data_IF_022273111359
#
_entry.id   IF_022273111359
#
_cell.length_a   1.000
_cell.length_b   1.000
_cell.length_c   1.000
_cell.angle_alpha   90.00
_cell.angle_beta   90.00
_cell.angle_gamma   90.00
#
_symmetry.space_group_name_H-M   'P 1'
#
loop_
_entity.id
_entity.type
_entity.pdbx_description
1 polymer ?
#
# COMPACT_ATOMS: atom_id res chain seq x y z
N UNK A 1 11.59 5.55 -47.77
CA UNK A 1 10.43 6.41 -48.18
C UNK A 1 9.93 7.12 -47.02
N UNK A 2 9.44 8.10 -47.82
CA UNK A 2 8.13 9.78 -46.87
C UNK A 2 8.04 8.55 -45.43
N UNK A 3 7.21 7.69 -45.90
CA UNK A 3 6.24 7.09 -44.70
C UNK A 3 7.04 6.63 -43.51
N UNK A 4 8.56 6.15 -43.89
CA UNK A 4 9.20 5.38 -43.25
C UNK A 4 10.16 6.52 -42.37
N UNK A 5 10.19 7.32 -42.79
CA UNK A 5 10.68 8.58 -42.01
C UNK A 5 9.76 9.36 -41.01
N UNK A 6 8.66 9.65 -41.81
CA UNK A 6 7.43 9.93 -40.41
C UNK A 6 7.25 9.08 -39.88
N UNK A 7 6.97 7.47 -40.15
CA UNK A 7 6.61 6.81 -38.68
C UNK A 7 7.80 6.71 -37.46
N UNK A 8 9.08 7.05 -37.95
CA UNK A 8 10.16 7.47 -36.88
C UNK A 8 10.31 9.02 -36.14
N UNK A 9 9.55 9.95 -37.10
CA UNK A 9 9.90 11.18 -36.59
C UNK A 9 9.08 11.77 -35.68
N UNK A 10 7.30 11.57 -36.16
CA UNK A 10 6.23 11.91 -35.62
C UNK A 10 6.49 11.43 -33.99
N UNK A 11 6.42 10.51 -33.54
CA UNK A 11 6.98 10.29 -32.17
C UNK A 11 7.91 11.33 -31.31
N UNK A 12 9.25 11.44 -32.08
CA UNK A 12 9.63 11.88 -30.81
C UNK A 12 9.53 13.46 -31.38
N UNK A 13 8.65 14.23 -32.17
CA UNK A 13 8.27 15.68 -32.50
C UNK A 13 7.66 15.11 -31.52
N UNK A 14 6.19 14.84 -30.76
CA UNK A 14 5.43 15.38 -30.17
C UNK A 14 6.13 14.69 -28.70
N UNK A 15 7.16 14.28 -28.52
CA UNK A 15 7.84 14.13 -27.43
C UNK A 15 8.46 15.62 -26.80
N UNK A 16 9.36 15.87 -27.96
CA UNK A 16 9.88 17.62 -27.93
C UNK A 16 8.87 18.36 -27.57
N UNK A 17 7.88 18.35 -27.96
CA UNK A 17 6.60 19.02 -27.78
C UNK A 17 6.44 19.16 -26.26
N UNK A 18 6.52 17.95 -25.64
CA UNK A 18 5.98 17.37 -24.52
C UNK A 18 6.86 18.41 -23.31
N UNK A 19 8.41 18.30 -23.87
CA UNK A 19 9.53 18.46 -22.99
C UNK A 19 9.21 20.26 -23.25
N UNK A 20 9.02 20.99 -24.21
CA UNK A 20 8.86 21.95 -24.19
C UNK A 20 7.70 22.67 -23.15
N UNK A 21 6.73 22.00 -23.22
CA UNK A 21 5.30 22.28 -22.40
C UNK A 21 5.67 21.90 -20.87
N UNK A 22 6.43 21.20 -20.64
CA UNK A 22 7.06 21.27 -19.40
C UNK A 22 8.02 22.00 -18.89
N UNK A 23 8.93 22.72 -19.73
CA UNK A 23 9.68 23.83 -19.46
C UNK A 23 8.98 25.05 -19.21
N UNK A 24 7.90 25.21 -19.74
CA UNK A 24 6.64 26.03 -19.30
C UNK A 24 5.47 26.05 -17.93
N UNK A 25 5.71 24.84 -17.42
CA UNK A 25 5.04 24.11 -16.48
C UNK A 25 3.82 24.26 -16.58
N UNK A 26 3.46 24.14 -18.54
CA UNK A 26 1.94 23.75 -19.07
C UNK A 26 1.38 21.97 -18.67
N UNK A 27 1.84 21.63 -17.63
CA UNK A 27 1.13 19.98 -17.43
C UNK A 27 0.40 19.40 -17.93
N UNK A 28 -0.36 20.26 -18.20
CA UNK A 28 -1.68 19.65 -19.46
C UNK A 28 -1.14 19.01 -21.04
N UNK A 29 -0.75 20.36 -21.31
CA UNK A 29 -0.08 20.10 -22.79
C UNK A 29 0.98 19.46 -22.74
N UNK A 30 1.84 18.94 -21.87
CA UNK A 30 3.17 18.14 -21.70
C UNK A 30 2.23 16.74 -21.78
N UNK A 31 1.47 16.43 -21.12
CA UNK A 31 0.75 15.17 -20.71
C UNK A 31 0.24 14.41 -22.01
N UNK A 32 -0.45 15.40 -22.47
CA UNK A 32 -0.86 15.24 -24.19
C UNK A 32 0.18 15.32 -24.96
N UNK A 33 1.24 15.71 -24.94
CA UNK A 33 2.03 15.75 -26.34
C UNK A 33 2.99 13.94 -25.47
N UNK A 34 2.96 13.95 -24.82
CA UNK A 34 3.44 12.34 -24.33
C UNK A 34 2.98 11.53 -24.50
N UNK A 35 1.71 11.48 -24.22
CA UNK A 35 0.76 10.48 -24.46
C UNK A 35 0.43 9.95 -25.85
N UNK A 36 0.34 11.60 -26.95
CA UNK A 36 0.26 11.30 -28.03
C UNK A 36 1.86 10.65 -28.84
N UNK A 37 2.96 10.77 -28.43
CA UNK A 37 4.37 10.13 -28.86
C UNK A 37 4.21 8.98 -27.94
N UNK A 38 3.58 8.63 -27.23
CA UNK A 38 3.77 6.81 -26.57
C UNK A 38 2.57 6.22 -27.65
N UNK A 39 1.65 6.59 -28.04
CA UNK A 39 0.56 6.24 -28.52
C UNK A 39 1.20 5.79 -29.93
N UNK A 40 1.82 7.14 -30.74
CA UNK A 40 2.40 6.85 -31.91
C UNK A 40 3.87 5.70 -32.17
N UNK A 41 4.75 5.51 -30.93
CA UNK A 41 5.82 5.14 -30.70
C UNK A 41 5.08 3.19 -30.44
N UNK A 42 4.46 3.42 -29.74
CA UNK A 42 3.55 1.73 -29.82
C UNK A 42 3.32 1.89 -31.08
N UNK A 43 2.00 2.34 -31.83
CA UNK A 43 1.53 2.18 -33.43
C UNK A 43 2.69 1.62 -34.18
N UNK A 44 3.93 2.20 -34.59
CA UNK A 44 5.29 2.23 -35.39
C UNK A 44 5.89 0.92 -34.44
N UNK A 45 6.02 0.14 -33.57
CA UNK A 45 7.03 -0.47 -33.04
C UNK A 45 8.18 0.21 -32.53
N UNK A 46 8.21 1.25 -31.65
CA UNK A 46 9.19 1.98 -31.04
C UNK A 46 9.22 1.56 -29.83
N UNK A 47 9.11 0.76 -29.38
CA UNK A 47 9.27 0.51 -27.64
C UNK A 47 10.31 1.52 -26.73
N UNK A 48 11.42 1.61 -27.13
CA UNK A 48 11.99 2.83 -26.87
C UNK A 48 11.46 4.23 -26.41
N UNK A 49 11.11 5.14 -27.79
CA UNK A 49 10.34 5.90 -27.62
C UNK A 49 9.24 6.08 -26.42
N UNK A 50 8.65 4.85 -26.72
CA UNK A 50 6.90 4.30 -25.72
C UNK A 50 7.53 4.61 -24.22
N UNK A 51 8.51 4.03 -24.10
CA UNK A 51 9.35 3.52 -22.55
C UNK A 51 9.49 5.37 -22.07
N UNK A 52 10.02 5.74 -23.05
CA UNK A 52 10.36 7.71 -22.57
C UNK A 52 9.23 7.88 -22.16
N UNK A 53 8.18 8.13 -23.10
CA UNK A 53 7.20 8.68 -23.26
C UNK A 53 6.27 8.41 -22.00
N UNK A 54 6.07 7.53 -21.80
CA UNK A 54 5.36 6.85 -20.39
C UNK A 54 6.23 7.67 -19.33
N UNK A 55 7.25 7.38 -19.31
CA UNK A 55 8.16 7.54 -18.23
C UNK A 55 7.90 8.91 -17.19
N UNK A 56 7.79 9.82 -18.37
CA UNK A 56 7.30 11.37 -18.04
C UNK A 56 6.50 11.52 -18.22
N UNK A 57 5.45 10.69 -18.50
CA UNK A 57 3.80 11.04 -17.95
C UNK A 57 3.30 10.70 -16.73
N UNK A 58 4.09 9.12 -16.16
CA UNK A 58 4.01 8.86 -15.20
C UNK A 58 4.90 9.94 -14.09
N UNK A 59 5.92 10.56 -14.21
CA UNK A 59 6.40 11.86 -13.61
C UNK A 59 5.87 12.95 -13.45
N UNK A 60 4.97 13.27 -14.40
CA UNK A 60 4.23 14.98 -14.05
C UNK A 60 2.79 14.58 -13.46
N UNK A 61 2.33 13.13 -13.41
CA UNK A 61 1.36 12.54 -12.55
C UNK A 61 1.68 12.59 -11.19
N UNK A 62 3.05 11.94 -11.17
CA UNK A 62 3.84 12.31 -9.34
C UNK A 62 3.31 13.30 -9.38
N UNK A 63 4.16 14.60 -10.45
CA UNK A 63 4.49 16.02 -9.66
C UNK A 63 3.11 16.47 -9.03
N UNK A 64 2.13 16.25 -10.37
CA UNK A 64 0.72 17.00 -9.91
C UNK A 64 0.23 16.10 -8.57
N UNK A 65 0.15 14.44 -8.34
CA UNK A 65 -0.36 14.12 -7.21
C UNK A 65 0.11 14.30 -5.52
N UNK A 66 1.42 14.89 -6.00
CA UNK A 66 2.53 15.23 -5.11
C UNK A 66 1.94 16.66 -4.18
N UNK A 67 1.83 17.71 -5.44
CA UNK A 67 1.54 18.93 -4.92
C UNK A 67 -0.20 18.39 -4.16
N UNK A 68 -0.99 18.01 -5.01
CA UNK A 68 -2.55 17.94 -3.98
C UNK A 68 -2.32 17.18 -2.88
N UNK A 69 -1.59 16.39 -2.87
CA UNK A 69 -1.18 15.61 -1.38
C UNK A 69 -0.35 16.69 -0.55
N UNK A 70 0.03 17.23 -0.43
CA UNK A 70 0.75 17.99 -0.24
C UNK A 70 0.38 19.50 0.86
N UNK A 71 -0.83 19.80 -0.04
CA UNK A 71 -2.40 20.30 0.12
C UNK A 71 -3.45 19.92 0.42
N UNK A 72 -3.20 19.02 1.51
CA UNK A 72 -3.90 18.01 1.60
C UNK A 72 -5.29 17.26 0.95
N UNK A 73 -4.98 17.56 -0.30
CA UNK A 73 -6.72 17.66 -1.13
C UNK A 73 -6.26 15.90 -1.35
N UNK A 74 -6.35 15.26 -0.81
CA UNK A 74 -6.28 13.55 -0.83
C UNK A 74 -7.07 12.87 -2.06
N UNK A 75 -8.28 13.64 -1.97
CA UNK A 75 -9.23 12.68 -3.61
C UNK A 75 -8.79 13.11 -4.09
N UNK A 76 -7.85 14.12 -5.03
CA UNK A 76 -7.55 15.18 -5.91
C UNK A 76 -6.03 14.08 -6.02
N UNK A 77 -5.47 13.71 -5.12
CA UNK A 77 -4.14 13.51 -5.01
C UNK A 77 -4.18 12.01 -5.72
N UNK A 78 -5.32 10.91 -5.11
CA UNK A 78 -5.74 9.60 -5.30
C UNK A 78 -6.14 9.68 -6.63
N UNK A 79 -6.65 10.13 -7.30
CA UNK A 79 -7.11 10.43 -8.69
C UNK A 79 -6.08 10.37 -9.68
N UNK A 80 -5.10 11.52 -9.09
CA UNK A 80 -3.83 11.59 -10.15
C UNK A 80 -2.82 10.60 -9.90
N UNK A 81 -3.05 10.24 -8.91
CA UNK A 81 -1.64 8.65 -8.30
C UNK A 81 -2.33 7.81 -9.57
N UNK A 82 -3.58 7.42 -9.34
CA UNK A 82 -4.38 6.21 -10.07
C UNK A 82 -4.49 6.35 -11.50
N UNK A 83 -3.92 7.54 -12.07
CA UNK A 83 -3.63 7.55 -13.32
C UNK A 83 -2.81 7.38 -14.04
N UNK A 84 -1.40 7.94 -13.03
CA UNK A 84 -0.02 7.98 -13.28
C UNK A 84 0.48 5.89 -13.03
N UNK A 85 -0.56 5.73 -12.05
CA UNK A 85 -0.11 3.97 -12.18
C UNK A 85 -0.63 3.25 -12.93
N UNK A 86 -2.70 3.68 -13.33
CA UNK A 86 -2.36 2.85 -14.76
C UNK A 86 -1.71 3.14 -16.15
N UNK A 87 -0.91 4.17 -16.31
CA UNK A 87 -0.28 4.39 -17.40
C UNK A 87 0.93 3.83 -17.15
N UNK A 88 1.69 3.56 -16.39
CA UNK A 88 2.83 2.73 -15.50
C UNK A 88 2.49 1.77 -14.39
N UNK A 89 1.97 0.61 -14.73
CA UNK A 89 1.77 -0.47 -13.79
C UNK A 89 2.98 -1.34 -12.98
N UNK A 90 4.48 -0.94 -13.57
CA UNK A 90 5.53 -1.16 -12.90
C UNK A 90 5.99 0.00 -11.94
N UNK A 91 5.44 1.05 -11.37
CA UNK A 91 6.04 1.87 -10.87
C UNK A 91 5.09 1.74 -9.34
N UNK A 92 5.90 1.11 -8.81
CA UNK A 92 5.46 0.53 -7.29
C UNK A 92 5.26 2.31 -6.46
N UNK A 93 6.23 3.13 -6.91
CA UNK A 93 6.88 4.00 -6.03
C UNK A 93 4.94 4.95 -6.18
N UNK A 94 4.41 5.33 -7.48
CA UNK A 94 3.00 5.66 -7.71
C UNK A 94 2.09 4.82 -6.90
N UNK A 95 2.12 3.49 -7.24
CA UNK A 95 1.23 2.72 -6.02
C UNK A 95 1.31 3.18 -4.40
N UNK A 96 2.73 3.15 -4.09
CA UNK A 96 2.72 3.57 -2.74
C UNK A 96 2.05 5.08 -2.40
N UNK A 97 1.73 6.03 -3.36
CA UNK A 97 1.79 7.22 -3.21
C UNK A 97 0.18 6.97 -3.31
N UNK A 98 -0.53 6.68 -4.56
CA UNK A 98 -2.12 6.24 -4.40
C UNK A 98 -2.87 5.38 -2.97
N UNK A 99 -1.28 4.32 -2.17
CA UNK A 99 -2.15 3.79 -1.18
C UNK A 99 -2.17 4.66 0.00
N UNK A 100 -1.19 5.77 0.23
CA UNK A 100 -1.11 6.63 1.24
C UNK A 100 -2.26 7.46 1.17
N UNK A 101 -2.94 7.92 -0.01
CA UNK A 101 -3.59 9.00 -0.45
C UNK A 101 -5.11 8.49 -0.30
N UNK A 102 -5.16 7.28 0.25
CA UNK A 102 -6.99 6.31 0.23
C UNK A 102 -6.12 6.56 1.74
N UNK A 103 -5.73 6.17 2.58
CA UNK A 103 -5.25 6.07 3.78
C UNK A 103 -5.11 7.23 4.61
N UNK A 104 -4.99 8.13 4.16
CA UNK A 104 -5.41 9.72 4.24
C UNK A 104 -7.14 10.31 3.97
N UNK A 105 -7.41 9.65 2.98
CA UNK A 105 -8.72 9.62 2.90
C UNK A 105 -10.03 8.89 4.05
N UNK A 106 -9.62 7.98 4.93
CA UNK A 106 -9.98 7.14 5.24
C UNK A 106 -10.66 5.61 4.70
N UNK A 107 -10.04 5.60 3.88
CA UNK A 107 -10.08 4.83 2.71
C UNK A 107 -9.16 3.28 3.05
N UNK A 108 -8.85 2.93 4.33
CA UNK A 108 -8.14 1.45 4.92
C UNK A 108 -7.75 1.06 4.06
N UNK A 109 -9.11 0.29 3.97
CA UNK A 109 -9.28 -0.97 3.01
C UNK A 109 -8.19 -1.48 1.90
N UNK A 110 -8.79 -0.16 1.28
CA UNK A 110 -8.34 0.54 0.08
C UNK A 110 -6.82 0.28 -0.51
N UNK A 111 -6.08 1.46 0.81
CA UNK A 111 -4.90 1.59 1.33
C UNK A 111 -4.23 0.23 1.29
N UNK A 112 -4.76 -0.36 2.37
CA UNK A 112 -3.87 -1.74 2.91
C UNK A 112 -3.93 -2.54 1.44
N UNK A 113 -4.83 -2.99 0.59
CA UNK A 113 -4.61 -3.91 -0.46
C UNK A 113 -3.80 -3.72 -1.58
N UNK A 114 -3.37 -2.20 -1.73
CA UNK A 114 -2.13 -2.14 -2.77
C UNK A 114 -0.88 -1.72 -1.82
N UNK A 115 -0.43 -1.79 -0.69
CA UNK A 115 0.47 -1.75 0.46
C UNK A 115 0.60 -3.31 0.50
N UNK A 116 -0.18 -4.45 0.80
CA UNK A 116 0.23 -5.85 0.60
C UNK A 116 0.79 -6.20 -1.14
N UNK A 117 -0.25 -5.45 -2.01
CA UNK A 117 0.28 -5.65 -3.07
C UNK A 117 1.62 -5.44 -3.72
N UNK A 118 2.34 -4.58 -3.42
CA UNK A 118 3.54 -4.09 -3.01
C UNK A 118 4.59 -5.01 -2.51
N UNK A 119 3.95 -5.26 -0.99
CA UNK A 119 4.94 -6.15 0.14
C UNK A 119 5.10 -7.44 -0.38
N UNK A 120 4.27 -7.94 -1.71
CA UNK A 120 4.24 -9.46 -1.80
C UNK A 120 5.18 -9.13 -3.03
N UNK A 121 6.27 -8.52 -3.43
CA UNK A 121 6.51 -8.64 -4.92
C UNK A 121 7.82 -9.04 -4.02
N UNK A 122 8.25 -10.39 -4.93
CA UNK A 122 9.57 -10.98 -4.29
C UNK A 122 10.92 -10.41 -5.21
N UNK A 123 10.76 -9.66 -6.55
CA UNK A 123 12.05 -9.14 -7.22
C UNK A 123 12.97 -8.39 -6.79
N UNK A 124 14.56 -8.41 -6.53
CA UNK A 124 14.97 -7.66 -6.10
C UNK A 124 14.45 -5.30 -6.10
N UNK A 125 14.17 -5.74 -7.78
CA UNK A 125 14.27 -4.29 -8.02
C UNK A 125 13.21 -3.48 -7.67
N UNK A 126 12.26 -4.42 -6.46
CA UNK A 126 11.23 -3.78 -5.69
C UNK A 126 11.59 -3.90 -4.24
N UNK A 127 12.62 -4.74 -3.99
CA UNK A 127 12.92 -4.56 -2.08
C UNK A 127 12.99 -3.56 -1.27
N UNK A 128 12.79 -2.35 -1.56
CA UNK A 128 12.71 -1.04 -0.83
C UNK A 128 11.55 -0.73 -1.07
N UNK A 129 10.60 -0.60 -1.90
CA UNK A 129 9.57 -0.42 -2.05
C UNK A 129 8.29 -1.11 -1.36
N UNK A 130 8.71 -2.69 -1.50
CA UNK A 130 8.22 -3.76 -0.57
C UNK A 130 8.11 -3.68 1.19
N UNK A 131 9.76 -3.19 1.23
CA UNK A 131 9.89 -2.51 2.80
C UNK A 131 9.21 -1.64 3.49
N UNK A 132 9.25 -0.39 2.33
CA UNK A 132 8.03 0.94 2.72
C UNK A 132 6.92 0.28 2.63
N UNK A 133 6.49 0.07 1.93
CA UNK A 133 4.98 -0.66 2.09
C UNK A 133 4.71 -1.26 3.15
N UNK A 134 5.56 -2.89 3.42
CA UNK A 134 5.29 -3.45 5.01
C UNK A 134 5.11 -1.98 6.25
N UNK A 135 6.21 -1.07 6.23
CA UNK A 135 6.34 0.13 6.81
C UNK A 135 5.30 0.96 7.38
N UNK A 136 4.58 1.34 6.18
CA UNK A 136 3.61 1.87 5.52
C UNK A 136 1.95 1.38 6.25
N UNK A 137 1.96 -0.32 6.18
CA UNK A 137 1.09 -1.01 6.51
C UNK A 137 0.87 -1.08 8.15
N UNK A 138 2.56 -1.49 8.95
CA UNK A 138 2.22 -0.96 9.94
C UNK A 138 1.57 0.04 10.67
N UNK A 139 2.49 1.33 10.14
CA UNK A 139 2.47 2.25 10.41
C UNK A 139 0.15 3.28 10.99
N UNK A 140 -0.18 2.61 9.78
CA UNK A 140 -1.52 2.83 9.47
C UNK A 140 -2.57 2.11 9.98
N UNK A 141 -2.24 0.42 10.40
CA UNK A 141 -2.66 0.35 11.30
C UNK A 141 -2.46 0.63 12.40
N UNK A 142 -1.17 0.55 13.15
CA UNK A 142 -1.22 1.36 14.12
C UNK A 142 -2.20 2.30 14.74
N UNK A 143 -2.34 3.32 14.03
CA UNK A 143 -2.89 4.65 13.78
C UNK A 143 -4.59 3.89 13.84
N UNK A 144 -5.15 3.17 13.22
CA UNK A 144 -5.96 2.63 13.29
C UNK A 144 -6.46 2.20 14.60
N UNK A 145 -5.81 1.14 14.77
CA UNK A 145 -5.94 0.28 16.22
C UNK A 145 -5.91 1.58 17.74
N UNK A 146 -5.26 2.65 17.32
CA UNK A 146 -5.29 3.66 18.45
C UNK A 146 -6.60 4.20 18.34
N UNK A 147 -7.39 4.68 17.04
CA UNK A 147 -8.25 5.24 17.11
C UNK A 147 -9.56 4.22 17.86
N UNK A 148 -9.43 3.30 17.59
CA UNK A 148 -10.77 2.56 18.30
C UNK A 148 -10.33 1.66 19.60
N UNK A 149 -9.10 1.83 20.12
CA UNK A 149 -8.73 1.83 21.59
C UNK A 149 -9.27 2.96 21.94
N UNK A 150 -9.08 4.00 21.57
CA UNK A 150 -9.81 5.40 22.65
C UNK A 150 -11.63 5.28 22.70
N UNK A 151 -11.81 4.89 21.15
CA UNK A 151 -13.21 4.44 20.94
C UNK A 151 -13.72 3.37 22.35
N UNK A 152 -13.16 2.00 22.75
CA UNK A 152 -13.19 1.10 23.30
C UNK A 152 -13.68 0.15 22.54
N UNK A 153 -13.66 0.54 20.85
CA UNK A 153 -13.56 -0.55 19.92
C UNK A 153 -13.07 -1.48 19.51
N UNK A 154 -13.00 -2.72 20.46
CA UNK A 154 -11.84 -3.74 20.45
C UNK A 154 -12.70 -4.63 19.77
N UNK A 155 -14.03 -4.62 19.14
CA UNK A 155 -14.46 -5.46 18.23
C UNK A 155 -14.37 -4.79 16.83
N UNK A 156 -14.00 -3.57 16.44
CA UNK A 156 -14.28 -2.79 15.37
C UNK A 156 -12.38 -3.05 15.17
N UNK A 157 -11.28 -3.72 16.07
CA UNK A 157 -10.16 -4.16 15.76
C UNK A 157 -10.53 -5.26 15.39
N UNK A 158 -10.62 -6.50 15.87
CA UNK A 158 -10.93 -7.70 15.72
C UNK A 158 -11.47 -7.31 14.19
N UNK A 159 -12.75 -7.13 13.60
CA UNK A 159 -13.10 -6.94 12.32
C UNK A 159 -12.25 -6.92 11.50
N UNK A 160 -11.46 -5.71 11.34
CA UNK A 160 -10.46 -5.09 10.52
C UNK A 160 -9.19 -6.27 10.62
N UNK A 161 -8.69 -6.76 11.56
CA UNK A 161 -7.89 -7.94 11.39
C UNK A 161 -8.28 -8.84 10.68
N UNK A 162 -9.44 -9.22 10.98
CA UNK A 162 -10.16 -10.86 10.36
C UNK A 162 -10.13 -10.67 8.68
N UNK A 163 -10.97 -9.25 8.13
CA UNK A 163 -11.11 -9.01 6.77
C UNK A 163 -9.75 -9.10 6.17
N UNK A 164 -8.37 -8.48 6.89
CA UNK A 164 -6.98 -8.58 6.48
C UNK A 164 -6.62 -10.00 6.23
N UNK A 165 -6.65 -11.33 7.65
CA UNK A 165 -6.90 -12.36 7.66
C UNK A 165 -6.71 -13.31 6.00
N UNK A 166 -8.57 -13.07 6.01
CA UNK A 166 -9.27 -13.24 4.86
C UNK A 166 -8.17 -13.63 3.63
N UNK A 167 -7.64 -12.35 3.65
CA UNK A 167 -6.74 -12.38 2.28
C UNK A 167 -5.02 -12.75 2.16
N UNK A 168 -4.69 -12.29 3.70
CA UNK A 168 -3.66 -13.21 3.73
C UNK A 168 -3.48 -13.63 5.86
N UNK A 169 -4.03 -14.81 5.56
CA UNK A 169 -4.16 -15.59 6.46
C UNK A 169 -2.52 -15.76 7.41
N UNK A 170 -1.79 -15.55 7.30
CA UNK A 170 -0.43 -15.77 7.63
C UNK A 170 0.55 -14.00 8.18
N UNK A 171 -0.29 -13.17 7.80
CA UNK A 171 0.15 -11.65 7.60
C UNK A 171 0.23 -11.85 9.40
N UNK A 172 1.84 -11.70 10.18
CA UNK A 172 1.99 -11.38 10.79
C UNK A 172 1.76 -10.07 11.85
N UNK A 173 1.42 -9.36 11.15
CA UNK A 173 0.60 -8.00 11.46
C UNK A 173 -0.70 -8.29 12.06
N UNK A 174 -1.44 -8.82 11.30
CA UNK A 174 -3.01 -8.74 11.75
C UNK A 174 -3.03 -9.71 12.62
N UNK A 175 -2.31 -10.69 12.27
CA UNK A 175 -2.24 -11.73 13.62
C UNK A 175 -2.55 -11.77 14.89
N UNK A 176 -0.85 -10.87 15.51
CA UNK A 176 -0.71 -10.31 16.31
C UNK A 176 -1.41 -9.18 16.69
N UNK A 177 -2.53 -8.22 16.09
CA UNK A 177 -3.23 -6.95 15.99
C UNK A 177 -4.66 -7.66 16.82
N UNK A 178 -4.79 -8.74 16.14
CA UNK A 178 -6.14 -9.49 16.53
C UNK A 178 -6.05 -10.02 17.84
N UNK A 179 -5.02 -10.76 18.11
CA UNK A 179 -4.46 -11.79 19.64
C UNK A 179 -4.21 -10.22 20.11
N UNK A 180 -3.99 -9.05 20.21
CA UNK A 180 -3.99 -8.37 21.31
C UNK A 180 -5.35 -7.67 21.73
N UNK A 181 -5.88 -7.56 20.93
CA UNK A 181 -7.38 -6.95 21.01
C UNK A 181 -8.48 -8.13 21.43
N UNK A 182 -8.06 -9.51 20.98
CA UNK A 182 -8.79 -10.29 22.10
C UNK A 182 -8.10 -10.20 23.95
N UNK A 183 -6.89 -9.99 24.10
CA UNK A 183 -6.56 -10.13 25.30
C UNK A 183 -6.83 -8.69 26.20
N UNK A 184 -6.71 -7.85 25.23
CA UNK A 184 -7.56 -6.59 25.57
C UNK A 184 -9.19 -6.48 26.59
N UNK A 185 -9.92 -7.51 25.30
CA UNK A 185 -11.17 -8.16 25.61
C UNK A 185 -11.17 -8.57 27.04
N UNK A 186 -9.62 -9.19 27.16
CA UNK A 186 -9.93 -10.53 29.06
C UNK A 186 -10.64 -11.88 28.04
N UNK A 187 -10.62 -11.62 26.98
CA UNK A 187 -11.03 -13.35 25.52
C UNK A 187 -10.05 -14.06 25.45
N UNK A 188 -9.27 -14.28 26.79
CA UNK A 188 -7.95 -15.01 26.91
C UNK A 188 -7.97 -16.65 25.97
N UNK A 189 -9.43 -16.53 25.99
CA UNK A 189 -9.73 -18.55 25.59
C UNK A 189 -9.68 -18.22 24.00
N UNK A 190 -9.96 -17.20 23.59
CA UNK A 190 -9.64 -16.82 22.01
C UNK A 190 -8.21 -16.71 21.53
N UNK A 191 -7.40 -16.02 22.60
CA UNK A 191 -5.58 -15.79 22.28
C UNK A 191 -5.24 -17.23 22.54
N UNK A 192 -5.83 -17.84 23.56
CA UNK A 192 -5.27 -19.53 23.27
C UNK A 192 -5.46 -20.27 22.26
N UNK A 193 -6.56 -20.14 21.92
CA UNK A 193 -7.10 -21.30 20.98
C UNK A 193 -6.19 -20.90 19.07
N UNK A 194 -6.22 -19.21 19.19
CA UNK A 194 -5.77 -18.54 17.92
C UNK A 194 -4.46 -18.93 18.50
N UNK A 195 -3.95 -18.19 19.36
CA UNK A 195 -2.14 -17.84 19.31
C UNK A 195 -1.40 -19.04 19.05
N UNK A 196 -1.77 -20.08 19.41
CA UNK A 196 -0.40 -20.96 18.67
C UNK A 196 -0.30 -21.70 17.39
N UNK A 197 -1.42 -21.40 16.35
CA UNK A 197 -1.87 -21.71 14.94
C UNK A 197 -1.20 -20.71 14.77
N UNK A 198 -1.12 -19.16 14.89
CA UNK A 198 -0.60 -17.71 14.82
C UNK A 198 0.80 -17.57 14.52
N UNK A 199 1.08 -18.12 15.51
CA UNK A 199 3.01 -18.65 15.93
C UNK A 199 3.67 -19.60 14.99
N UNK A 200 2.79 -20.72 14.97
CA UNK A 200 3.64 -21.64 14.01
C UNK A 200 3.38 -21.51 12.61
N UNK A 201 2.34 -20.50 12.08
CA UNK A 201 3.10 -19.57 10.59
C UNK A 201 3.96 -18.57 10.71
N UNK A 202 4.39 -18.32 11.23
CA UNK A 202 5.55 -17.57 11.59
C UNK A 202 7.15 -18.23 10.78
N UNK A 203 7.05 -17.51 10.28
CA UNK A 203 9.11 -17.96 9.54
C UNK A 203 9.81 -17.27 10.75
N UNK A 204 9.36 -15.50 10.84
CA UNK A 204 10.02 -15.01 11.51
C UNK A 204 9.91 -15.37 13.05
N UNK A 205 11.38 -15.43 13.35
CA UNK A 205 12.14 -15.93 15.06
C UNK A 205 11.12 -14.30 15.93
N UNK A 206 11.50 -13.50 15.40
CA UNK A 206 10.46 -12.03 16.00
C UNK A 206 9.16 -12.06 16.05
N UNK A 207 8.49 -12.56 15.10
CA UNK A 207 6.86 -12.18 15.06
C UNK A 207 6.22 -13.66 15.67
N UNK A 208 6.95 -14.61 15.36
CA UNK A 208 6.66 -16.04 16.30
C UNK A 208 6.71 -15.89 18.13
N UNK A 209 7.83 -15.19 18.27
CA UNK A 209 8.29 -15.05 19.71
C UNK A 209 7.15 -13.94 20.36
N UNK A 210 6.64 -12.63 19.55
CA UNK A 210 5.55 -12.14 20.08
C UNK A 210 4.29 -12.55 19.97
N UNK A 211 3.76 -13.92 19.36
CA UNK A 211 2.86 -14.66 19.57
C UNK A 211 2.80 -15.24 20.76
N UNK A 212 3.94 -16.11 20.78
CA UNK A 212 4.21 -16.57 21.99
C UNK A 212 3.95 -16.24 23.17
N UNK A 213 4.56 -14.99 23.34
CA UNK A 213 4.17 -13.54 24.58
C UNK A 213 2.77 -13.78 25.00
N UNK A 214 1.78 -13.48 24.39
CA UNK A 214 0.92 -13.17 24.15
C UNK A 214 0.06 -14.57 24.39
N UNK A 215 0.21 -15.49 23.84
CA UNK A 215 -0.14 -17.15 24.35
C UNK A 215 -0.28 -16.64 25.68
N UNK A 216 1.21 -17.07 26.68
CA UNK A 216 1.89 -17.47 27.43
C UNK A 216 1.20 -15.90 28.59
N UNK A 217 0.96 -15.05 28.12
CA UNK A 217 0.33 -14.07 28.83
C UNK A 217 -1.26 -14.55 29.24
N UNK A 218 -1.55 -14.66 28.21
CA UNK A 218 -3.56 -15.36 28.61
C UNK A 218 -3.51 -16.69 29.59
N UNK A 219 -2.78 -17.53 29.14
CA UNK A 219 -2.46 -18.38 30.19
C UNK A 219 -2.68 -18.17 31.55
N UNK A 220 -1.52 -17.56 32.02
CA UNK A 220 -1.05 -17.06 33.37
C UNK A 220 -2.53 -16.01 34.03
N UNK A 221 -2.97 -15.17 32.96
CA UNK A 221 -4.27 -14.64 33.29
C UNK A 221 -5.28 -15.38 33.65
N UNK A 222 -5.46 -16.83 33.03
CA UNK A 222 -6.43 -17.83 33.19
C UNK A 222 -6.32 -18.22 34.42
N UNK A 223 -4.53 -18.70 34.78
CA UNK A 223 -4.91 -19.46 36.04
C UNK A 223 -4.85 -18.18 37.28
N UNK A 224 -4.72 -17.94 37.13
CA UNK A 224 -4.47 -16.18 38.47
C UNK A 224 -6.50 -16.16 38.56
N UNK A 225 -7.32 -16.50 37.62
CA UNK A 225 -8.80 -15.97 38.28
C UNK A 225 -9.21 -17.15 39.12
N UNK A 226 -8.64 -18.40 39.28
CA UNK A 226 -9.13 -19.12 40.71
C UNK A 226 -8.52 -18.72 42.00
N UNK A 227 -7.28 -17.96 42.13
CA UNK A 227 -7.07 -17.56 43.18
C UNK A 227 -7.50 -16.15 43.42
N UNK A 228 -8.12 -15.28 42.75
CA UNK A 228 -8.95 -14.38 43.28
C UNK A 228 -10.33 -14.56 43.78
N UNK A 229 -10.82 -15.63 43.19
CA UNK A 229 -12.06 -16.16 43.65
C UNK A 229 -12.18 -16.99 44.97
N UNK A 230 -10.98 -17.67 45.50
CA UNK A 230 -10.94 -18.09 46.82
C UNK A 230 -10.69 -17.78 47.86
N UNK A 231 -10.15 -15.67 47.65
CA UNK A 231 -10.12 -15.06 48.45
C UNK A 231 -10.61 -14.17 49.13
N UNK A 232 -12.38 -14.00 48.85
CA UNK A 232 -13.76 -13.64 49.22
C UNK A 232 -14.45 -14.56 50.17
#
# INVERSE_FOLDING_TARGET
SLVATAKTTLPKCYFMLGGGSLKTKNYAEALKNFEKSAELAELYGDMTQMGKSNGWVAKIYQLQGGEAFNNKDYVTAAGIFEKGYKADPDNTAMALNLAMSYCEMGEYEKGMDIYEAIAAKTHPKYADDAATAKKMMALYTNNKVAELQQAGDFDGIITMADAQLEKNPTSALFQNVRLQAYANKKAYDKVIELGQAAADAQTEEEDRSLMYYLLGAAYNAKEMKPQAQNKR
#
